data_IF_406727792164
#
_entry.id   IF_406727792164
#
_cell.length_a   1.000
_cell.length_b   1.000
_cell.length_c   1.000
_cell.angle_alpha   90.00
_cell.angle_beta   90.00
_cell.angle_gamma   90.00
#
_symmetry.space_group_name_H-M   'P 1'
#
loop_
_entity.id
_entity.type
_entity.pdbx_description
1 polymer ?
#
# COMPACT_ATOMS: atom_id res chain seq x y z
N UNK A 1 -12.42 -5.76 -12.20
CA UNK A 1 -12.47 -4.61 -11.30
C UNK A 1 -11.32 -5.06 -10.32
N UNK A 2 -10.26 -4.41 -10.11
CA UNK A 2 -9.30 -4.85 -9.28
C UNK A 2 -9.98 -4.77 -7.92
N UNK A 3 -9.84 -5.67 -7.49
CA UNK A 3 -10.37 -6.11 -5.63
C UNK A 3 -9.30 -5.24 -5.16
N UNK A 4 -10.22 -4.39 -4.02
CA UNK A 4 -9.00 -3.48 -3.22
C UNK A 4 -8.58 -4.88 -1.77
N UNK A 5 -7.56 -4.63 -1.31
CA UNK A 5 -6.60 -5.94 -0.61
C UNK A 5 -6.60 -4.94 0.51
N UNK A 6 -6.42 -5.72 1.71
CA UNK A 6 -5.75 -5.67 2.73
C UNK A 6 -4.78 -6.67 3.41
N UNK A 7 -3.51 -5.87 4.02
CA UNK A 7 -2.81 -7.03 4.57
C UNK A 7 -2.65 -7.11 6.41
N UNK A 8 -2.68 -8.17 6.46
CA UNK A 8 -2.28 -8.63 7.68
C UNK A 8 -1.06 -8.97 8.45
N UNK A 9 -0.90 -8.91 9.24
CA UNK A 9 0.55 -9.41 10.15
C UNK A 9 0.88 -10.95 10.63
N UNK A 10 1.74 -11.72 10.39
CA UNK A 10 1.96 -13.07 10.66
C UNK A 10 1.24 -13.28 12.25
N UNK A 11 1.54 -12.61 13.17
CA UNK A 11 1.24 -12.71 14.19
C UNK A 11 0.17 -12.30 14.96
N UNK A 12 -1.06 -11.69 13.57
CA UNK A 12 -1.93 -10.94 14.35
C UNK A 12 -2.95 -11.93 14.80
N UNK A 13 -2.96 -13.45 14.66
CA UNK A 13 -4.33 -14.27 14.84
C UNK A 13 -2.98 -14.67 16.50
N UNK A 14 -2.05 -14.76 16.77
CA UNK A 14 -1.75 -15.05 18.12
C UNK A 14 -1.73 -13.99 18.97
N UNK A 15 -1.72 -12.83 18.56
CA UNK A 15 -2.05 -11.62 19.75
C UNK A 15 -2.47 -11.51 21.21
N UNK A 16 -1.90 -11.75 22.07
CA UNK A 16 -2.35 -12.26 23.16
C UNK A 16 -3.30 -10.95 24.01
N UNK A 17 -3.74 -10.44 23.21
CA UNK A 17 -4.61 -9.00 23.41
C UNK A 17 -6.65 -9.79 22.90
N UNK A 18 -6.42 -10.68 21.88
CA UNK A 18 -7.79 -11.28 22.00
C UNK A 18 -7.76 -12.09 23.04
N UNK A 19 -7.11 -12.99 23.47
CA UNK A 19 -7.10 -13.86 25.09
C UNK A 19 -7.35 -12.58 25.94
N UNK A 20 -7.35 -11.53 26.10
CA UNK A 20 -8.01 -10.56 27.22
C UNK A 20 -9.10 -10.14 26.84
N UNK A 21 -9.52 -9.71 25.62
CA UNK A 21 -10.63 -8.92 25.00
C UNK A 21 -11.87 -10.34 25.01
N UNK A 22 -11.17 -11.67 24.96
CA UNK A 22 -12.40 -12.37 24.87
C UNK A 22 -13.10 -12.64 26.38
N UNK A 23 -12.31 -12.62 27.42
CA UNK A 23 -11.99 -13.06 28.61
C UNK A 23 -13.19 -11.83 29.54
N UNK A 24 -12.75 -10.66 28.94
CA UNK A 24 -13.79 -9.42 29.06
C UNK A 24 -14.85 -9.46 28.68
N UNK A 25 -14.99 -9.61 27.14
CA UNK A 25 -15.93 -9.52 26.51
C UNK A 25 -17.02 -10.64 26.78
N UNK A 26 -16.23 -12.41 27.21
CA UNK A 26 -16.94 -13.18 27.34
C UNK A 26 -17.22 -13.88 26.02
N UNK A 27 -16.85 -13.66 25.37
CA UNK A 27 -17.07 -14.11 24.02
C UNK A 27 -15.77 -14.61 23.51
N UNK A 28 -16.52 -16.06 22.43
CA UNK A 28 -15.15 -16.42 21.62
C UNK A 28 -14.09 -16.50 20.89
N UNK A 29 -12.84 -16.24 21.08
CA UNK A 29 -11.62 -15.92 20.61
C UNK A 29 -11.58 -15.53 19.26
N UNK A 30 -12.61 -16.63 18.60
CA UNK A 30 -12.53 -16.83 16.53
C UNK A 30 -13.96 -15.19 16.56
N UNK A 31 -14.77 -15.10 17.09
CA UNK A 31 -15.64 -13.87 17.47
C UNK A 31 -15.06 -12.92 17.26
N UNK A 32 -14.13 -12.15 18.18
CA UNK A 32 -13.55 -11.20 18.76
C UNK A 32 -12.59 -11.02 17.45
N UNK A 33 -11.53 -12.06 16.59
CA UNK A 33 -11.34 -12.15 16.06
C UNK A 33 -11.68 -11.22 14.77
N UNK A 34 -12.95 -12.49 14.33
CA UNK A 34 -13.73 -11.63 13.55
C UNK A 34 -13.75 -10.41 13.54
N UNK A 35 -14.65 -9.91 13.80
CA UNK A 35 -14.89 -8.51 14.41
C UNK A 35 -14.09 -7.47 14.37
N UNK A 36 -12.48 -7.76 14.62
CA UNK A 36 -11.92 -7.19 14.40
C UNK A 36 -11.17 -6.70 13.32
N UNK A 37 -11.26 -8.43 12.07
CA UNK A 37 -10.81 -8.30 10.67
C UNK A 37 -12.46 -7.53 9.97
N UNK A 38 -13.14 -7.27 10.03
CA UNK A 38 -14.40 -6.61 9.71
C UNK A 38 -14.10 -4.99 10.07
N UNK A 39 -13.73 -4.34 11.23
CA UNK A 39 -13.08 -3.20 11.36
C UNK A 39 -12.13 -2.91 10.28
N UNK A 40 -11.07 -3.91 10.44
CA UNK A 40 -10.16 -3.62 9.23
C UNK A 40 -10.10 -3.32 8.25
N UNK A 41 -11.70 -4.21 7.83
CA UNK A 41 -12.07 -3.96 6.24
C UNK A 41 -12.32 -2.59 5.79
N UNK A 42 -13.35 -1.90 7.16
CA UNK A 42 -14.43 -0.59 7.07
C UNK A 42 -12.96 0.32 7.33
N UNK A 43 -12.15 0.30 8.04
CA UNK A 43 -10.89 0.92 8.05
C UNK A 43 -9.60 1.42 7.13
N UNK A 44 -9.94 0.37 6.52
CA UNK A 44 -9.14 -0.28 4.77
C UNK A 44 -9.68 0.87 3.50
N UNK A 45 -11.35 0.50 3.52
CA UNK A 45 -12.24 1.60 2.83
C UNK A 45 -12.32 2.34 2.88
N UNK A 46 -12.64 3.22 4.27
CA UNK A 46 -12.46 4.31 4.69
C UNK A 46 -11.42 5.24 4.53
N UNK A 47 -11.72 6.15 3.13
CA UNK A 47 -10.55 6.83 3.01
C UNK A 47 -10.92 8.43 2.77
N UNK A 48 -10.90 9.06 4.36
CA UNK A 48 -10.78 10.20 4.55
C UNK A 48 -9.78 11.67 3.91
N UNK A 49 -10.46 12.22 2.93
CA UNK A 49 -9.21 12.93 2.30
C UNK A 49 -9.31 14.17 3.07
N UNK A 50 -8.66 14.72 3.73
CA UNK A 50 -8.14 16.25 4.42
C UNK A 50 -6.95 17.14 4.13
N UNK A 51 -6.84 18.26 3.54
CA UNK A 51 -5.89 18.97 3.14
C UNK A 51 -4.75 18.11 2.10
N UNK A 52 -5.47 17.64 1.17
CA UNK A 52 -4.58 16.47 0.33
C UNK A 52 -4.13 15.31 1.33
N UNK A 53 -4.53 14.96 2.09
CA UNK A 53 -3.44 13.98 2.73
C UNK A 53 -4.83 12.96 2.96
N UNK A 54 -4.60 11.77 2.58
CA UNK A 54 -5.39 10.60 2.69
C UNK A 54 -5.43 9.98 3.61
N UNK A 55 -6.12 10.02 4.87
CA UNK A 55 -6.26 9.54 5.98
C UNK A 55 -7.31 8.10 6.31
N UNK A 56 -6.34 7.05 6.53
CA UNK A 56 -7.20 5.78 6.56
C UNK A 56 -7.27 5.26 8.38
N UNK A 57 -7.75 4.60 8.63
CA UNK A 57 -7.74 3.96 10.32
C UNK A 57 -9.29 4.05 11.20
N UNK A 58 -10.13 5.11 10.45
CA UNK A 58 -11.22 5.13 10.56
C UNK A 58 -12.80 4.46 10.46
N UNK A 59 -13.38 3.85 11.71
CA UNK A 59 -14.37 2.75 10.90
C UNK A 59 -16.02 3.53 10.88
N UNK A 60 -16.53 3.12 9.41
CA UNK A 60 -17.93 3.25 10.08
C UNK A 60 -19.07 2.47 10.08
N UNK A 61 -18.21 1.64 10.10
CA UNK A 61 -19.27 0.16 10.28
C UNK A 61 -20.11 -0.09 11.66
N UNK A 62 -21.65 -0.44 11.27
CA UNK A 62 -22.45 -0.03 12.29
C UNK A 62 -22.28 -1.82 13.34
N UNK A 63 -22.94 -1.54 14.22
CA UNK A 63 -23.13 -3.05 15.58
C UNK A 63 -24.29 -3.68 14.70
N UNK A 64 -24.95 -3.07 14.20
CA UNK A 64 -26.39 -4.21 13.37
C UNK A 64 -25.48 -5.08 12.29
N UNK A 65 -24.59 -4.05 11.44
CA UNK A 65 -24.03 -4.31 10.30
C UNK A 65 -23.10 -6.02 10.21
N UNK A 66 -22.22 -5.84 11.73
CA UNK A 66 -21.69 -6.54 11.87
C UNK A 66 -22.31 -7.53 12.58
N UNK A 67 -23.43 -7.52 13.64
CA UNK A 67 -24.12 -8.73 14.23
C UNK A 67 -24.60 -9.62 13.21
N UNK A 68 -25.45 -8.78 11.65
CA UNK A 68 -25.75 -9.63 10.59
C UNK A 68 -24.61 -10.01 10.48
N UNK A 69 -23.50 -9.93 9.55
CA UNK A 69 -22.30 -10.60 9.03
C UNK A 69 -21.89 -11.74 9.70
N UNK A 70 -22.04 -11.79 11.19
CA UNK A 70 -21.09 -12.71 11.59
C UNK A 70 -22.66 -13.55 12.35
N UNK A 71 -23.54 -13.48 12.38
CA UNK A 71 -25.00 -14.68 12.75
C UNK A 71 -24.61 -14.22 14.26
N UNK A 72 -24.32 -12.78 15.09
CA UNK A 72 -24.43 -12.88 16.57
C UNK A 72 -25.49 -11.61 16.71
N UNK A 73 -25.61 -11.72 17.92
CA UNK A 73 -26.44 -10.39 18.43
C UNK A 73 -25.67 -9.09 18.16
N UNK A 74 -26.02 -8.10 18.65
CA UNK A 74 -25.67 -6.89 18.68
C UNK A 74 -24.85 -6.46 20.16
N UNK A 75 -25.37 -7.67 21.00
CA UNK A 75 -24.94 -7.41 22.53
C UNK A 75 -23.41 -8.15 22.73
N UNK A 76 -23.55 -8.80 21.61
CA UNK A 76 -22.42 -9.43 21.59
C UNK A 76 -21.41 -8.85 20.83
N UNK A 77 -21.88 -7.99 19.67
CA UNK A 77 -20.66 -6.84 18.81
C UNK A 77 -20.00 -6.15 20.41
N UNK A 78 -21.44 -5.38 20.84
CA UNK A 78 -20.94 -4.30 22.11
C UNK A 78 -19.82 -4.45 23.27
N UNK A 79 -20.31 -5.77 23.75
CA UNK A 79 -19.63 -6.14 24.74
C UNK A 79 -18.15 -6.98 23.67
N UNK A 80 -17.79 -6.82 23.08
CA UNK A 80 -16.38 -6.82 21.97
C UNK A 80 -15.93 -5.43 21.88
N UNK A 81 -16.71 -4.56 21.20
CA UNK A 81 -15.90 -3.27 21.13
C UNK A 81 -16.14 -2.76 22.35
N UNK A 82 -16.24 -2.43 23.26
CA UNK A 82 -16.24 -2.13 24.94
C UNK A 82 -15.07 -2.68 25.40
N UNK A 83 -14.81 -3.90 25.01
CA UNK A 83 -13.47 -4.75 25.46
C UNK A 83 -12.59 -4.25 24.83
N UNK A 84 -12.50 -4.18 23.17
CA UNK A 84 -11.37 -3.69 22.32
C UNK A 84 -11.15 -2.03 22.62
N UNK A 85 -11.91 -1.31 23.37
CA UNK A 85 -11.38 0.19 23.62
C UNK A 85 -9.98 0.18 24.48
N UNK A 86 -9.13 0.80 24.38
CA UNK A 86 -7.64 1.56 24.99
C UNK A 86 -6.73 -0.26 24.74
N UNK A 87 -7.33 -0.96 23.73
CA UNK A 87 -6.02 -1.85 23.15
C UNK A 87 -6.17 -1.98 21.94
N UNK A 88 -7.35 -1.74 20.71
CA UNK A 88 -6.86 -1.88 19.85
C UNK A 88 -7.80 -1.00 19.13
N UNK A 89 -8.67 -0.16 19.44
CA UNK A 89 -9.57 1.06 19.15
C UNK A 89 -9.17 1.90 20.25
N UNK A 90 -9.61 3.35 19.37
CA UNK A 90 -9.79 4.41 20.62
C UNK A 90 -10.55 5.22 19.50
N UNK A 91 -11.60 4.82 20.25
CA UNK A 91 -13.30 5.66 19.72
C UNK A 91 -13.78 4.59 18.40
N UNK A 92 -13.75 5.64 17.23
CA UNK A 92 -13.63 5.17 16.24
C UNK A 92 -12.23 4.82 15.09
N UNK A 93 -11.28 4.92 16.03
CA UNK A 93 -10.16 4.86 14.86
C UNK A 93 -8.98 2.90 15.64
N UNK A 94 -8.77 2.90 14.32
CA UNK A 94 -7.64 1.82 15.01
C UNK A 94 -6.20 1.84 15.09
N UNK A 95 -6.11 1.67 16.73
CA UNK A 95 -4.79 1.71 17.44
C UNK A 95 -3.42 1.17 16.67
N UNK A 96 -2.72 2.66 16.10
CA UNK A 96 -1.13 1.94 15.35
C UNK A 96 -1.71 1.44 13.89
N UNK A 97 -2.84 2.08 13.17
CA UNK A 97 -2.69 1.81 12.16
C UNK A 97 -1.92 2.12 10.94
N UNK A 98 -1.23 3.69 11.16
CA UNK A 98 0.01 3.64 10.20
C UNK A 98 1.14 2.80 10.70
N UNK A 99 1.40 2.42 11.52
CA UNK A 99 2.30 1.91 11.73
C UNK A 99 1.96 0.24 11.18
N UNK A 100 0.75 -0.45 11.26
CA UNK A 100 0.34 -2.06 10.70
C UNK A 100 -0.03 -1.83 8.68
N UNK A 101 -0.48 -0.17 8.63
CA UNK A 101 -0.64 -0.51 6.94
C UNK A 101 0.41 0.45 6.59
N UNK A 102 1.66 -0.65 5.99
CA UNK A 102 2.54 0.36 4.75
C UNK A 102 1.86 1.52 3.76
N UNK A 103 2.04 2.64 4.38
CA UNK A 103 1.53 3.96 3.65
C UNK A 103 2.19 3.62 2.38
N UNK A 104 3.18 3.07 1.45
CA UNK A 104 2.89 2.81 0.12
C UNK A 104 3.72 1.13 -0.67
N UNK A 105 2.62 0.77 -0.92
CA UNK A 105 2.21 -0.73 -1.64
C UNK A 105 3.25 -0.65 -2.99
N UNK A 106 2.93 0.34 -4.33
CA UNK A 106 3.30 0.27 -5.02
C UNK A 106 4.62 1.01 -5.97
N UNK A 107 5.39 0.44 -5.05
CA UNK A 107 6.83 0.64 -5.98
C UNK A 107 7.52 -0.87 -5.69
N UNK A 108 7.23 -1.36 -6.71
CA UNK A 108 8.04 -2.62 -6.96
C UNK A 108 9.17 -2.41 -6.87
N UNK A 109 9.91 -3.00 -6.23
CA UNK A 109 11.40 -3.10 -5.53
C UNK A 109 11.56 -2.31 -4.09
N UNK A 110 11.41 -2.98 -3.11
CA UNK A 110 11.98 -2.74 -1.82
C UNK A 110 13.61 -2.93 -1.63
N UNK A 111 14.41 -2.26 -3.27
CA UNK A 111 15.65 -2.57 -3.19
C UNK A 111 15.72 -0.86 -2.95
N UNK A 112 16.04 -0.27 -2.27
CA UNK A 112 17.25 1.02 -1.64
C UNK A 112 17.80 2.08 -3.06
N UNK A 113 17.62 1.06 -4.39
CA UNK A 113 17.91 1.79 -4.98
C UNK A 113 16.75 1.55 -6.84
N UNK A 114 15.29 1.60 -6.48
CA UNK A 114 14.49 1.42 -7.15
C UNK A 114 13.93 3.10 -7.60
N UNK A 115 14.57 3.08 -8.50
CA UNK A 115 14.33 4.94 -9.39
C UNK A 115 12.88 5.12 -9.46
N UNK A 116 12.18 6.18 -9.10
CA UNK A 116 11.21 6.44 -9.17
C UNK A 116 10.29 6.81 -10.89
N UNK A 117 9.38 6.24 -10.56
CA UNK A 117 8.55 6.64 -12.41
C UNK A 117 9.09 8.35 -13.09
N UNK A 118 9.24 8.89 -12.56
CA UNK A 118 10.06 10.14 -13.24
C UNK A 118 11.43 10.10 -13.38
N UNK A 119 12.07 9.36 -12.60
CA UNK A 119 13.41 9.38 -12.74
C UNK A 119 13.48 8.11 -13.88
N UNK A 120 13.02 7.02 -13.99
CA UNK A 120 13.16 5.77 -15.02
C UNK A 120 12.74 6.91 -16.45
N UNK A 121 12.10 7.76 -16.23
CA UNK A 121 11.62 8.43 -17.33
C UNK A 121 12.45 9.39 -17.92
N UNK A 122 13.06 10.09 -16.78
CA UNK A 122 14.22 10.83 -17.31
C UNK A 122 15.55 10.07 -18.01
N UNK A 123 16.09 9.23 -17.14
CA UNK A 123 16.95 8.43 -17.55
C UNK A 123 16.43 7.71 -19.04
N UNK A 124 15.61 7.19 -19.22
CA UNK A 124 15.33 6.75 -20.42
C UNK A 124 15.63 7.87 -21.36
N UNK A 125 14.97 9.08 -21.34
CA UNK A 125 15.47 10.26 -22.62
C UNK A 125 16.49 10.93 -22.53
N UNK A 126 17.72 10.81 -21.11
CA UNK A 126 19.17 11.08 -21.41
C UNK A 126 19.95 9.77 -22.44
N UNK A 127 19.35 8.83 -22.57
CA UNK A 127 20.02 7.42 -22.98
C UNK A 127 19.36 7.56 -24.44
N UNK A 128 18.11 8.09 -24.98
CA UNK A 128 17.64 8.50 -25.77
C UNK A 128 18.52 9.79 -26.87
N UNK A 129 18.63 10.94 -25.97
CA UNK A 129 19.73 12.12 -26.49
C UNK A 129 21.10 11.65 -26.88
N UNK A 130 21.15 10.73 -25.89
CA UNK A 130 22.77 10.59 -26.23
C UNK A 130 23.30 9.33 -26.97
N UNK A 131 21.85 8.60 -27.77
CA UNK A 131 21.84 8.02 -28.39
C UNK A 131 22.04 8.54 -29.94
N UNK A 132 21.05 9.61 -30.02
CA UNK A 132 20.37 10.38 -30.82
C UNK A 132 22.40 11.36 -31.30
N UNK A 133 22.83 11.88 -30.42
CA UNK A 133 23.96 12.42 -30.65
C UNK A 133 25.17 11.80 -30.91
N UNK A 134 25.47 10.18 -30.39
CA UNK A 134 26.38 9.32 -30.80
C UNK A 134 25.89 9.24 -32.51
N UNK A 135 24.52 8.91 -32.61
CA UNK A 135 24.20 8.42 -34.55
C UNK A 135 24.78 9.55 -35.17
N UNK A 136 24.45 10.94 -34.71
CA UNK A 136 24.82 11.90 -35.74
C UNK A 136 26.89 12.11 -35.71
N UNK A 137 27.42 11.70 -34.81
CA UNK A 137 29.17 11.82 -35.15
C UNK A 137 29.29 10.74 -36.20
N UNK A 138 28.69 9.52 -35.83
CA UNK A 138 29.33 8.83 -37.23
C UNK A 138 29.52 8.70 -38.77
N UNK A 139 28.03 10.04 -38.88
CA UNK A 139 28.03 10.35 -40.74
C UNK A 139 29.21 11.46 -41.09
N UNK A 140 30.49 11.69 -40.07
CA UNK A 140 30.94 12.45 -40.52
C UNK A 140 32.66 11.78 -41.45
N UNK A 141 32.62 11.03 -41.72
CA UNK A 141 34.11 10.09 -41.54
C UNK A 141 33.71 9.46 -43.00
N UNK A 142 33.22 9.79 -44.46
CA UNK A 142 32.87 9.53 -45.31
C UNK A 142 33.23 10.22 -46.51
N UNK A 143 33.93 11.26 -46.20
CA UNK A 143 34.82 12.48 -47.20
C UNK A 143 35.51 12.46 -47.47
N UNK A 144 36.42 12.11 -47.45
CA UNK A 144 38.03 12.00 -47.45
C UNK A 144 39.06 10.95 -47.78
N UNK A 145 38.98 10.54 -49.33
CA UNK A 145 39.75 10.35 -49.83
C UNK A 145 39.21 9.93 -52.01
N UNK A 146 39.13 11.35 -52.27
CA UNK A 146 39.47 11.16 -53.60
C UNK A 146 40.87 12.13 -54.08
N UNK A 147 42.18 11.84 -53.82
CA UNK A 147 43.07 12.10 -54.41
C UNK A 147 43.81 12.04 -55.99
N UNK A 148 43.21 12.42 -57.28
CA UNK A 148 43.42 12.24 -58.27
C UNK A 148 44.82 12.61 -58.67
N UNK A 149 45.53 11.91 -58.74
CA UNK A 149 46.81 11.75 -58.98
C UNK A 149 47.22 12.23 -60.43
N UNK A 150 47.02 13.12 -60.89
CA UNK A 150 47.31 13.31 -62.81
C UNK A 150 49.02 12.97 -62.50
N UNK A 151 49.41 12.23 -63.57
CA UNK A 151 50.85 11.82 -63.97
C UNK A 151 50.65 12.54 -65.68
N UNK A 152 51.77 13.33 -65.47
CA UNK A 152 51.93 14.01 -66.28
C UNK A 152 53.22 13.54 -67.26
N UNK A 153 52.82 13.81 -68.83
CA UNK A 153 53.23 12.94 -70.11
C UNK A 153 55.38 12.87 -69.50
#
# INVERSE_FOLDING_TARGET
MANAWLRLWHDMPNDPKWRTIARVSGQPIATVMAVYIHLLVSASRNVTTCHGVSLRGHIDVTTEDLASALDVTEEVIDSILQAMQGRVLDGDLITGWEKRQVLKEDNGNVSQTAKSPAERKRAQREREKLRNRMRGVTTCHDESRQIKIQIKN
#
